data_IF_893929104847
#
_entry.id   IF_893929104847
#
_cell.length_a   1.000
_cell.length_b   1.000
_cell.length_c   1.000
_cell.angle_alpha   90.00
_cell.angle_beta   90.00
_cell.angle_gamma   90.00
#
_symmetry.space_group_name_H-M   'P 1'
#
loop_
_entity.id
_entity.type
_entity.pdbx_description
1 polymer ?
#
# COMPACT_ATOMS: atom_id res chain seq x y z
N UNK A 1 -2.53 -5.00 -0.79
CA UNK A 1 -1.40 -5.94 -1.20
C UNK A 1 -0.32 -5.98 -1.70
N UNK A 2 1.03 -5.94 -1.44
CA UNK A 2 2.33 -6.12 -2.23
C UNK A 2 2.54 -7.71 -2.19
N UNK A 3 3.01 -8.17 -3.38
CA UNK A 3 3.22 -9.41 -3.20
C UNK A 3 4.43 -9.48 -3.90
N UNK A 4 5.35 -10.68 -4.03
CA UNK A 4 7.08 -10.66 -4.25
C UNK A 4 6.54 -11.34 -5.59
N UNK A 5 7.07 -11.04 -6.70
CA UNK A 5 7.43 -11.40 -8.00
C UNK A 5 8.41 -13.13 -7.84
N UNK A 6 8.03 -14.05 -8.28
CA UNK A 6 8.69 -14.64 -8.40
C UNK A 6 8.13 -16.23 -9.44
N UNK A 7 9.11 -17.05 -9.61
CA UNK A 7 8.55 -18.28 -10.65
C UNK A 7 7.66 -18.69 -9.74
N UNK A 8 6.92 -19.43 -11.01
CA UNK A 8 5.54 -20.58 -10.95
C UNK A 8 6.33 -21.72 -9.87
N UNK A 9 5.63 -22.28 -8.66
CA UNK A 9 5.62 -22.95 -7.66
C UNK A 9 6.59 -22.49 -6.49
N UNK A 10 7.16 -21.51 -6.28
CA UNK A 10 7.75 -21.20 -5.97
C UNK A 10 7.49 -20.03 -4.88
N UNK A 11 7.50 -20.04 -3.47
CA UNK A 11 6.97 -19.46 -2.57
C UNK A 11 7.34 -17.92 -2.96
N UNK A 12 6.19 -16.92 -2.35
CA UNK A 12 6.50 -15.81 -2.41
C UNK A 12 5.81 -14.51 -0.99
N UNK A 13 6.76 -13.52 -0.78
CA UNK A 13 6.72 -12.81 0.46
C UNK A 13 5.25 -11.66 0.01
N UNK A 14 4.89 -12.30 0.98
CA UNK A 14 3.06 -10.85 0.89
C UNK A 14 2.98 -10.06 2.01
N UNK A 15 2.82 -9.23 1.83
CA UNK A 15 2.98 -7.80 2.60
C UNK A 15 1.49 -7.34 2.18
N UNK A 16 1.34 -7.11 3.47
CA UNK A 16 -0.38 -5.79 3.79
C UNK A 16 0.05 -4.64 3.24
N UNK A 17 -0.85 -3.64 2.83
CA UNK A 17 -0.39 -1.99 2.69
C UNK A 17 -0.40 -1.28 4.06
N UNK A 18 -0.97 -2.43 5.37
CA UNK A 18 -0.57 -1.42 6.70
C UNK A 18 0.91 -1.86 7.34
N UNK A 19 1.31 -3.27 7.05
CA UNK A 19 2.88 -3.50 6.66
C UNK A 19 3.85 -2.48 6.46
N UNK A 20 3.43 -2.34 4.91
CA UNK A 20 4.53 -1.83 4.71
C UNK A 20 4.22 -0.18 4.96
N UNK A 21 3.04 0.66 5.33
CA UNK A 21 2.80 1.50 6.17
C UNK A 21 3.56 1.88 7.22
N UNK A 22 3.62 0.51 8.14
CA UNK A 22 4.28 0.77 8.74
C UNK A 22 6.30 0.76 8.88
N UNK A 23 6.62 0.40 7.86
CA UNK A 23 7.81 0.13 7.78
C UNK A 23 8.35 1.14 7.13
N UNK A 24 7.57 2.36 6.30
CA UNK A 24 7.50 3.44 5.98
C UNK A 24 7.67 4.41 7.03
N UNK A 25 6.90 4.25 7.85
CA UNK A 25 7.10 5.02 9.33
C UNK A 25 8.43 5.12 9.73
N UNK A 26 8.84 3.79 9.96
CA UNK A 26 10.05 3.20 10.69
C UNK A 26 11.57 3.84 9.93
N UNK A 27 11.85 3.83 8.31
CA UNK A 27 12.01 4.83 7.67
C UNK A 27 12.05 6.03 8.19
N UNK A 28 11.19 7.07 7.63
CA UNK A 28 10.61 8.36 7.84
C UNK A 28 11.39 8.48 9.29
N UNK A 29 11.36 7.98 10.20
CA UNK A 29 11.54 8.18 11.71
C UNK A 29 13.51 8.20 11.96
N UNK A 30 13.52 7.57 11.17
CA UNK A 30 15.26 7.39 10.98
C UNK A 30 16.08 8.08 9.94
N UNK A 31 15.12 8.46 9.11
CA UNK A 31 15.77 9.33 8.14
C UNK A 31 16.68 10.42 8.52
N UNK A 32 17.56 10.81 7.80
CA UNK A 32 18.40 12.00 8.31
C UNK A 32 20.01 11.32 8.98
N UNK A 33 20.96 12.23 8.48
CA UNK A 33 22.21 11.80 8.89
C UNK A 33 22.81 13.57 8.49
N UNK A 34 24.13 13.33 8.62
CA UNK A 34 25.19 14.45 8.10
C UNK A 34 24.87 15.19 6.88
N UNK A 35 24.31 14.46 5.89
CA UNK A 35 24.41 14.65 4.84
C UNK A 35 23.01 15.45 3.75
N UNK A 36 22.01 15.02 4.78
CA UNK A 36 20.56 14.79 4.37
C UNK A 36 19.88 15.28 5.89
N UNK A 37 18.74 16.57 5.91
CA UNK A 37 18.09 16.83 6.96
C UNK A 37 17.06 15.38 7.27
N UNK A 38 16.72 15.85 8.89
CA UNK A 38 15.66 14.54 9.39
C UNK A 38 13.92 15.06 8.19
N UNK A 39 13.61 14.20 8.49
CA UNK A 39 12.00 14.83 8.06
C UNK A 39 11.29 16.04 9.24
N UNK A 40 10.62 16.90 8.34
CA UNK A 40 10.36 18.08 9.24
C UNK A 40 8.92 18.46 8.15
N UNK A 41 7.93 18.86 9.50
CA UNK A 41 7.95 18.72 10.91
C UNK A 41 7.75 16.92 11.89
N UNK A 42 8.47 16.68 12.02
CA UNK A 42 9.00 15.57 12.27
C UNK A 42 7.94 14.29 12.62
N UNK A 43 6.93 15.09 13.80
CA UNK A 43 6.01 13.53 14.29
C UNK A 43 4.82 13.77 12.95
N UNK A 44 4.76 14.79 12.92
CA UNK A 44 3.44 15.44 11.36
C UNK A 44 3.65 14.18 10.40
N UNK A 45 4.96 14.38 9.74
CA UNK A 45 5.39 13.81 8.37
C UNK A 45 5.85 12.37 8.91
N UNK A 46 6.15 11.93 10.02
CA UNK A 46 6.50 10.37 10.28
C UNK A 46 4.55 10.15 10.07
N UNK A 47 3.94 10.41 11.27
CA UNK A 47 2.66 9.69 11.41
C UNK A 47 2.46 9.81 9.74
N UNK A 48 2.65 10.71 8.45
CA UNK A 48 1.55 10.73 6.96
C UNK A 48 2.10 9.58 6.62
N UNK A 49 3.71 9.99 6.58
CA UNK A 49 4.56 8.74 5.76
C UNK A 49 3.96 7.21 6.44
N UNK A 50 3.59 6.81 7.65
CA UNK A 50 3.32 5.72 8.26
C UNK A 50 1.98 5.32 8.00
N UNK A 51 0.88 6.08 7.41
CA UNK A 51 -0.29 6.20 7.22
C UNK A 51 -0.95 6.49 5.69
N UNK A 52 0.26 6.52 4.61
CA UNK A 52 -0.19 7.41 3.44
C UNK A 52 -0.70 6.21 2.62
N UNK A 53 -1.06 5.04 2.73
CA UNK A 53 -2.16 3.98 1.62
C UNK A 53 -2.77 3.47 2.95
N UNK A 54 -3.27 3.95 4.19
CA UNK A 54 -4.36 3.46 4.64
C UNK A 54 -5.79 3.15 4.04
N UNK A 55 -6.03 4.04 2.75
CA UNK A 55 -6.84 3.24 1.97
C UNK A 55 -7.00 2.03 1.60
N UNK A 56 -6.16 1.69 1.69
CA UNK A 56 -5.84 0.38 0.98
C UNK A 56 -6.45 -1.13 2.60
N UNK A 57 -6.51 -0.46 3.74
CA UNK A 57 -6.35 -1.37 4.96
C UNK A 57 -7.95 -2.44 4.65
N UNK A 58 -8.93 -2.15 3.90
CA UNK A 58 -10.28 -2.18 4.14
C UNK A 58 -10.01 -3.53 2.97
N UNK A 59 -9.55 -3.71 1.78
CA UNK A 59 -8.81 -4.21 0.37
C UNK A 59 -8.37 -5.65 1.19
N UNK A 60 -6.94 -5.13 2.05
CA UNK A 60 -6.34 -6.25 2.68
C UNK A 60 -6.85 -7.27 3.52
N UNK A 61 -8.12 -6.39 4.54
CA UNK A 61 -8.63 -7.43 4.76
C UNK A 61 -9.73 -8.32 4.62
N UNK A 62 -9.89 -7.70 3.16
CA UNK A 62 -10.96 -9.30 2.72
C UNK A 62 -10.32 -9.02 1.09
N UNK A 63 -9.07 -9.76 0.90
CA UNK A 63 -8.79 -9.89 -0.51
C UNK A 63 -9.34 -11.07 -1.22
N UNK A 64 -9.45 -10.34 -2.77
CA UNK A 64 -9.79 -11.25 -3.38
C UNK A 64 -8.48 -12.40 -4.20
N UNK A 65 -8.78 -13.39 -4.19
CA UNK A 65 -7.59 -13.91 -4.95
C UNK A 65 -7.86 -14.17 -6.73
N UNK A 66 -6.54 -13.81 -6.83
CA UNK A 66 -6.69 -13.79 -8.71
C UNK A 66 -6.61 -15.30 -9.09
N UNK A 67 -7.53 -15.27 -9.99
CA UNK A 67 -8.36 -16.29 -10.84
C UNK A 67 -7.03 -17.60 -11.53
N UNK A 68 -6.08 -16.35 -11.97
CA UNK A 68 -4.63 -17.04 -12.56
C UNK A 68 -3.33 -17.81 -11.76
N UNK A 69 -2.94 -17.11 -10.48
CA UNK A 69 -2.23 -17.50 -10.15
C UNK A 69 -2.55 -18.10 -8.60
N UNK A 70 -3.83 -17.91 -8.45
CA UNK A 70 -4.39 -18.48 -6.95
C UNK A 70 -4.02 -17.65 -5.41
N UNK A 71 -3.14 -16.60 -5.66
CA UNK A 71 -2.45 -15.68 -4.70
C UNK A 71 -3.61 -14.28 -4.59
N UNK A 72 -3.35 -13.87 -3.12
CA UNK A 72 -4.59 -12.45 -3.59
C UNK A 72 -4.12 -11.51 -4.63
N UNK A 73 -5.05 -11.20 -5.24
CA UNK A 73 -4.77 -9.56 -5.70
C UNK A 73 -3.86 -8.36 -5.12
N UNK A 74 -2.74 -8.32 -5.97
CA UNK A 74 -1.52 -7.21 -5.30
C UNK A 74 -2.33 -5.95 -6.10
N UNK A 75 -1.67 -4.66 -5.54
CA UNK A 75 -1.42 -3.79 -6.40
C UNK A 75 -2.01 -3.50 -8.21
N UNK A 76 -1.15 -4.69 -8.69
CA UNK A 76 -1.95 -4.17 -10.14
C UNK A 76 -2.71 -5.01 -10.82
N UNK A 77 -3.45 -6.02 -9.65
CA UNK A 77 -4.25 -7.18 -10.09
C UNK A 77 -5.51 -6.81 -9.16
N UNK A 78 -5.83 -6.19 -7.85
CA UNK A 78 -6.72 -6.05 -7.28
C UNK A 78 -8.32 -5.46 -8.07
N UNK A 79 -9.54 -5.94 -7.38
CA UNK A 79 -10.42 -5.84 -8.64
C UNK A 79 -11.50 -4.80 -7.65
N UNK A 80 -11.24 -3.68 -8.05
CA UNK A 80 -12.29 -2.77 -7.03
C UNK A 80 -13.11 -1.99 -8.32
N UNK A 81 -14.28 -2.67 -7.99
CA UNK A 81 -15.44 -2.55 -8.81
C UNK A 81 -15.51 -2.69 -10.29
N UNK A 82 -14.57 -4.04 -10.38
CA UNK A 82 -14.66 -4.30 -11.73
C UNK A 82 -13.42 -3.27 -12.99
N UNK A 83 -12.74 -2.25 -12.04
CA UNK A 83 -11.94 -1.12 -12.81
C UNK A 83 -10.87 -1.80 -13.35
N UNK A 84 -10.60 -3.63 -12.75
CA UNK A 84 -9.00 -3.90 -13.60
C UNK A 84 -9.06 -4.72 -14.20
N UNK A 85 -10.16 -5.03 -15.24
CA UNK A 85 -10.15 -5.67 -16.15
C UNK A 85 -9.31 -4.93 -17.42
N UNK A 86 -9.08 -3.87 -17.03
CA UNK A 86 -8.25 -3.15 -18.35
C UNK A 86 -7.18 -2.73 -18.09
N UNK A 87 -6.26 -3.34 -16.72
CA UNK A 87 -4.99 -2.83 -15.88
C UNK A 87 -5.04 -1.42 -15.78
N UNK A 88 -6.12 -0.29 -15.75
CA UNK A 88 -6.09 0.61 -15.41
C UNK A 88 -7.28 1.14 -14.20
N UNK A 89 -6.74 1.22 -13.34
CA UNK A 89 -7.51 1.83 -12.08
C UNK A 89 -8.53 3.24 -12.20
N UNK A 90 -9.67 2.79 -12.10
CA UNK A 90 -10.06 4.31 -12.51
C UNK A 90 -9.97 5.66 -11.38
N UNK A 91 -9.89 6.58 -12.34
CA UNK A 91 -9.57 7.49 -10.96
C UNK A 91 -10.69 8.06 -10.13
N UNK A 92 -11.65 7.66 -10.06
CA UNK A 92 -12.90 7.23 -8.85
C UNK A 92 -12.32 6.14 -7.71
N UNK A 93 -11.79 5.37 -7.88
CA UNK A 93 -11.03 4.32 -6.72
C UNK A 93 -9.66 5.39 -6.71
N UNK A 94 -9.03 5.60 -7.08
CA UNK A 94 -7.72 6.40 -6.72
C UNK A 94 -8.33 7.15 -6.41
N UNK A 95 -9.29 8.02 -6.47
CA UNK A 95 -9.69 8.92 -5.25
C UNK A 95 -10.45 8.69 -4.19
N UNK A 96 -10.90 7.52 -4.15
CA UNK A 96 -11.67 6.74 -2.88
C UNK A 96 -10.12 6.93 -2.00
N UNK A 97 -9.87 5.65 -2.41
CA UNK A 97 -8.09 5.59 -1.88
C UNK A 97 -7.78 6.52 -1.20
N UNK A 98 -6.88 7.81 -2.07
CA UNK A 98 -6.80 9.05 -1.13
C UNK A 98 -7.57 9.52 -0.22
N UNK A 99 -8.88 9.93 -0.31
CA UNK A 99 -9.48 10.56 0.74
C UNK A 99 -9.64 9.42 1.76
N UNK A 100 -9.75 8.49 2.04
CA UNK A 100 -9.91 7.57 3.09
C UNK A 100 -8.25 6.80 4.32
N UNK A 101 -6.96 7.44 2.81
CA UNK A 101 -5.72 7.66 3.75
C UNK A 101 -6.41 9.22 4.65
N UNK A 102 -6.06 10.21 3.49
CA UNK A 102 -6.50 11.15 4.23
C UNK A 102 -7.03 11.44 5.37
N UNK A 103 -8.70 10.66 5.72
CA UNK A 103 -9.69 10.63 6.91
C UNK A 103 -8.91 10.22 7.76
N UNK A 104 -8.04 8.65 7.57
CA UNK A 104 -7.42 8.15 8.78
C UNK A 104 -5.88 8.18 9.28
N UNK A 105 -5.09 9.07 8.20
CA UNK A 105 -3.89 9.70 8.34
C UNK A 105 -4.05 11.27 8.84
N UNK A 106 -4.78 12.02 9.24
CA UNK A 106 -4.86 13.39 9.60
C UNK A 106 -5.43 13.26 10.95
#
# INVERSE_FOLDING_TARGET
MMIQSAPAGEKRFISTMAEHNELCGQFARAFGNDAFDRVEPFEEMVYIIGHHDRGWDDLDAHPELDAGSGFPCGLGTARVNGAIETGTLSPDFLNSVSVESFKHGS
#
